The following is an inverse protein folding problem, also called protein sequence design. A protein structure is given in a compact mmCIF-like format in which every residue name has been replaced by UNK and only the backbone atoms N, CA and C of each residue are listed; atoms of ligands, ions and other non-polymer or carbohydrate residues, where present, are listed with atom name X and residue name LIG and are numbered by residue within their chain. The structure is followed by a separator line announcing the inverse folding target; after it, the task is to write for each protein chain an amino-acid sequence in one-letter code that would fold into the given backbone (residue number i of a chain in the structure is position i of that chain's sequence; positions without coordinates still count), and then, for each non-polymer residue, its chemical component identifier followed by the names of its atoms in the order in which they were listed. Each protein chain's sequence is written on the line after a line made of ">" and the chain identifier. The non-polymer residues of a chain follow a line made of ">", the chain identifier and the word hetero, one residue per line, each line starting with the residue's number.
data_IF_578799503094
#
_entry.id   IF_578799503094
#
_cell.length_a   1.000
_cell.length_b   1.000
_cell.length_c   1.000
_cell.angle_alpha   90.00
_cell.angle_beta   90.00
_cell.angle_gamma   90.00
#
_symmetry.space_group_name_H-M   'P 1'
#
loop_
_entity.id
_entity.type
_entity.pdbx_description
1 polymer ?
#
# COMPACT_ATOMS: atom_id res chain seq x y z
N UNK A 1 -6.14 6.26 -23.95
CA UNK A 1 -5.87 5.26 -23.10
C UNK A 1 -6.06 6.43 -21.94
N UNK A 2 -7.27 5.92 -20.92
CA UNK A 2 -7.38 6.75 -19.55
C UNK A 2 -5.78 6.07 -19.07
N UNK A 3 -4.95 6.57 -17.99
CA UNK A 3 -4.19 5.98 -17.39
C UNK A 3 -4.93 6.05 -15.88
N UNK A 4 -4.55 4.54 -15.66
CA UNK A 4 -4.95 4.01 -14.37
C UNK A 4 -4.28 4.52 -13.43
N UNK A 5 -4.70 5.22 -12.53
CA UNK A 5 -4.24 5.52 -11.31
C UNK A 5 -3.87 4.18 -11.11
N UNK A 6 -2.51 4.36 -9.79
CA UNK A 6 -1.32 3.38 -9.56
C UNK A 6 -0.82 3.81 -8.17
N UNK A 7 -1.07 2.97 -7.36
CA UNK A 7 -0.80 3.20 -5.67
C UNK A 7 0.44 2.50 -5.28
N UNK A 8 1.18 2.36 -4.06
CA UNK A 8 1.65 1.73 -3.29
C UNK A 8 1.09 1.64 -2.09
N UNK A 9 0.52 0.73 -1.52
CA UNK A 9 0.97 0.90 0.50
C UNK A 9 1.76 0.10 1.32
N UNK A 10 1.50 0.79 2.15
CA UNK A 10 2.65 -0.11 3.30
C UNK A 10 1.78 -1.55 3.39
N UNK A 11 2.84 -2.27 4.49
CA UNK A 11 2.26 -3.39 4.92
C UNK A 11 1.03 -3.15 6.01
N UNK A 12 1.21 -2.10 6.76
CA UNK A 12 0.31 -1.83 7.68
C UNK A 12 -0.97 -1.41 7.45
N UNK A 13 -1.13 -0.46 6.28
CA UNK A 13 -2.40 0.38 5.53
C UNK A 13 -3.30 -1.23 5.35
N UNK A 14 -2.30 -2.35 4.48
CA UNK A 14 -3.21 -3.39 4.25
C UNK A 14 -3.65 -4.00 5.04
N UNK A 15 -3.05 -4.26 6.21
CA UNK A 15 -3.55 -4.92 7.24
C UNK A 15 -4.42 -4.51 7.90
N UNK A 16 -4.33 -3.20 8.28
CA UNK A 16 -5.67 -2.64 9.13
C UNK A 16 -6.66 -2.58 8.33
N UNK A 17 -6.50 -2.40 6.85
CA UNK A 17 -8.02 -2.86 5.83
C UNK A 17 -8.50 -4.34 6.24
N UNK A 18 -7.56 -5.14 6.54
CA UNK A 18 -8.32 -6.38 6.63
C UNK A 18 -9.00 -6.25 8.41
N UNK A 19 -8.02 -5.75 9.61
CA UNK A 19 -8.51 -5.84 10.70
C UNK A 19 -10.14 -5.04 11.12
N UNK A 20 -9.68 -4.19 10.13
CA UNK A 20 -11.06 -2.82 10.81
C UNK A 20 -11.64 -2.60 9.05
N UNK A 21 -12.52 -3.43 9.05
CA UNK A 21 -13.04 -2.95 7.32
C UNK A 21 -14.14 -1.96 7.01
N UNK A 22 -14.39 -1.22 8.46
CA UNK A 22 -15.12 0.02 8.55
C UNK A 22 -13.72 1.02 8.59
N UNK A 23 -12.95 1.28 9.31
CA UNK A 23 -11.80 1.88 9.36
C UNK A 23 -11.35 3.04 8.22
N UNK A 24 -10.91 3.89 8.54
CA UNK A 24 -9.77 4.86 7.72
C UNK A 24 -9.03 4.42 6.91
N UNK A 25 -8.30 3.18 6.78
CA UNK A 25 -7.64 2.17 6.10
C UNK A 25 -8.80 1.13 4.76
N UNK A 26 -9.58 0.96 5.32
CA UNK A 26 -10.34 0.31 4.26
C UNK A 26 -10.93 1.13 3.43
N UNK A 27 -11.02 2.64 3.64
CA UNK A 27 -11.62 3.63 3.06
C UNK A 27 -10.59 3.87 2.09
N UNK A 28 -9.04 4.03 2.52
CA UNK A 28 -8.47 4.50 1.40
C UNK A 28 -8.23 2.87 0.47
N UNK A 29 -8.38 1.68 1.02
CA UNK A 29 -7.58 0.87 0.17
C UNK A 29 -9.05 0.61 -1.37
N UNK A 30 -10.09 0.62 -0.33
CA UNK A 30 -11.53 0.24 -0.91
C UNK A 30 -11.34 1.27 -2.03
N UNK A 31 -11.32 2.58 -2.03
CA UNK A 31 -11.31 3.95 -3.03
C UNK A 31 -10.21 4.06 -4.17
N UNK A 32 -9.25 3.44 -3.61
CA UNK A 32 -8.06 3.24 -4.01
C UNK A 32 -7.92 2.33 -5.74
N UNK A 33 -8.65 1.22 -4.96
CA UNK A 33 -9.44 -0.36 -6.02
C UNK A 33 -10.60 0.17 -7.11
N UNK A 34 -11.21 0.94 -6.49
CA UNK A 34 -12.14 1.31 -7.17
C UNK A 34 -11.68 2.31 -8.41
N UNK A 35 -10.16 3.55 -8.15
CA UNK A 35 -10.00 4.31 -9.18
C UNK A 35 -8.77 3.49 -9.90
N UNK A 36 -8.28 2.69 -9.39
CA UNK A 36 -7.08 2.38 -10.01
C UNK A 36 -6.49 1.01 -9.78
N UNK A 37 -5.39 0.83 -9.52
CA UNK A 37 -4.56 -0.68 -9.51
C UNK A 37 -3.54 -0.44 -8.27
N UNK A 38 -3.51 -1.30 -7.14
CA UNK A 38 -2.44 -1.32 -6.22
C UNK A 38 -1.10 -2.12 -6.85
N UNK A 39 -0.17 -1.88 -6.68
CA UNK A 39 1.21 -2.16 -7.08
C UNK A 39 2.25 -2.87 -6.17
N UNK A 40 2.45 -3.74 -6.14
CA UNK A 40 3.31 -5.29 -4.98
C UNK A 40 4.47 -5.56 -6.13
N UNK A 41 5.21 -6.12 -4.97
CA UNK A 41 6.48 -6.78 -5.24
C UNK A 41 6.30 -7.77 -5.09
N UNK A 42 7.39 -9.05 -5.19
CA UNK A 42 7.47 -10.48 -4.61
C UNK A 42 7.76 -10.05 -3.34
N UNK A 43 8.66 -9.10 -2.53
CA UNK A 43 9.04 -8.86 -1.03
C UNK A 43 7.69 -7.97 -0.26
N UNK A 44 7.34 -6.91 -1.28
CA UNK A 44 6.25 -6.68 -0.60
C UNK A 44 4.39 -8.03 -0.02
N UNK A 45 4.62 -8.78 -1.07
CA UNK A 45 3.64 -10.26 -0.98
C UNK A 45 4.32 -10.91 0.66
N UNK A 46 5.51 -10.98 0.20
CA UNK A 46 6.11 -11.64 1.08
C UNK A 46 6.38 -11.63 2.39
N UNK A 47 6.06 -10.19 3.01
CA UNK A 47 6.29 -9.22 3.95
C UNK A 47 4.89 -9.48 4.71
N UNK A 48 4.04 -8.72 4.25
CA UNK A 48 2.56 -9.00 4.32
C UNK A 48 2.26 -10.27 5.19
N UNK A 49 2.33 -11.39 4.10
CA UNK A 49 2.01 -12.47 4.46
C UNK A 49 2.99 -13.22 5.89
N UNK A 50 4.46 -13.00 6.05
CA UNK A 50 4.78 -12.98 7.19
C UNK A 50 4.67 -12.21 8.02
N UNK A 51 3.92 -10.97 8.12
CA UNK A 51 3.70 -10.41 9.32
C UNK A 51 2.10 -10.71 9.56
N UNK A 52 1.03 -10.97 8.63
CA UNK A 52 0.02 -11.85 8.58
C UNK A 52 0.28 -13.27 9.45
N UNK A 53 1.13 -13.76 9.44
CA UNK A 53 1.39 -15.04 10.01
C UNK A 53 1.82 -15.04 11.74
N UNK A 54 1.88 -13.83 12.30
CA UNK A 54 2.24 -13.58 13.58
C UNK A 54 0.77 -13.62 14.53
N UNK A 55 1.01 -14.31 15.64
CA UNK A 55 0.18 -14.69 16.39
C UNK A 55 -0.59 -13.61 16.91
N UNK A 56 0.02 -12.48 17.21
CA UNK A 56 -0.90 -11.42 17.52
C UNK A 56 -2.11 -10.98 16.65
N UNK A 57 -2.51 -11.72 15.83
CA UNK A 57 -3.35 -11.21 14.69
C UNK A 57 -4.70 -12.95 15.08
N UNK A 58 -3.95 -13.79 15.56
CA UNK A 58 -5.32 -15.30 15.55
C UNK A 58 -6.28 -14.17 16.71
N UNK A 59 -6.16 -13.83 17.40
CA UNK A 59 -7.76 -12.78 17.94
C UNK A 59 -8.69 -12.28 16.86
N UNK A 60 -8.39 -12.01 15.74
CA UNK A 60 -8.95 -10.63 15.11
C UNK A 60 -9.26 -11.92 13.25
N UNK A 61 -8.29 -12.49 12.79
CA UNK A 61 -8.67 -12.97 11.80
C UNK A 61 -8.01 -14.36 11.68
N UNK A 62 -8.64 -15.27 11.35
CA UNK A 62 -8.14 -16.89 11.36
C UNK A 62 -7.37 -16.83 10.05
N UNK A 63 -6.62 -17.71 10.27
CA UNK A 63 -5.68 -18.26 9.01
C UNK A 63 -6.33 -18.69 7.68
N UNK A 64 -7.34 -18.97 7.40
CA UNK A 64 -8.34 -18.98 6.14
C UNK A 64 -8.67 -17.68 5.50
N UNK A 65 -9.36 -16.99 6.52
CA UNK A 65 -9.56 -15.61 6.23
C UNK A 65 -7.79 -15.05 5.49
N UNK A 66 -6.86 -15.01 6.72
CA UNK A 66 -5.90 -14.48 5.91
C UNK A 66 -5.23 -14.77 4.48
N UNK A 67 -4.91 -16.37 4.25
CA UNK A 67 -4.72 -17.28 3.01
C UNK A 67 -5.88 -16.21 2.18
N UNK A 68 -6.98 -16.45 1.99
CA UNK A 68 -7.98 -15.75 1.45
C UNK A 68 -7.65 -14.25 0.98
N UNK A 69 -7.86 -13.65 2.03
CA UNK A 69 -7.18 -12.16 1.79
C UNK A 69 -5.82 -12.05 0.71
N UNK A 70 -5.34 -12.92 1.23
CA UNK A 70 -3.58 -12.72 0.04
C UNK A 70 -4.10 -13.13 -0.81
N UNK A 71 -4.54 -14.26 -1.09
CA UNK A 71 -5.09 -14.31 -2.43
C UNK A 71 -5.84 -13.50 -3.32
N UNK A 72 -6.69 -12.97 -2.90
CA UNK A 72 -7.85 -11.98 -3.57
C UNK A 72 -7.04 -10.48 -3.93
N UNK A 73 -5.99 -10.35 -2.76
CA UNK A 73 -5.17 -8.84 -2.60
C UNK A 73 -4.71 -9.28 -4.05
N UNK A 74 -3.53 -10.99 -4.08
CA UNK A 74 -2.61 -10.84 -5.18
C UNK A 74 -3.23 -11.00 -6.79
N UNK A 75 -4.69 -11.59 -6.89
CA UNK A 75 -5.84 -11.47 -7.93
C UNK A 75 -6.36 -9.91 -8.00
N UNK A 76 -5.98 -8.79 -7.75
CA UNK A 76 -6.76 -7.36 -7.82
C UNK A 76 -5.13 -6.62 -8.13
N UNK A 77 -4.03 -6.94 -7.60
CA UNK A 77 -2.73 -5.93 -7.32
C UNK A 77 -2.21 -5.95 -8.65
N UNK A 78 -1.02 -5.54 -9.00
CA UNK A 78 -0.37 -5.92 -10.15
C UNK A 78 0.97 -5.74 -9.71
N UNK A 79 1.56 -6.86 -10.42
CA UNK A 79 2.91 -7.51 -9.77
C UNK A 79 4.17 -6.56 -10.55
N UNK A 80 4.73 -5.92 -10.16
CA UNK A 80 6.00 -5.22 -10.34
C UNK A 80 7.57 -5.81 -10.40
N UNK A 81 8.11 -6.07 -11.76
CA UNK A 81 9.42 -6.23 -11.03
C UNK A 81 9.87 -5.34 -11.08
N UNK A 82 11.38 -5.49 -10.14
CA UNK A 82 12.34 -4.61 -9.39
C UNK A 82 13.71 -4.97 -9.83
N UNK A 83 13.92 -4.12 -11.16
CA UNK A 83 15.48 -4.36 -11.58
C UNK A 83 16.73 -4.51 -10.82
N UNK A 84 16.69 -3.07 -9.72
CA UNK A 84 17.88 -2.45 -8.72
C UNK A 84 16.71 -2.42 -7.71
N UNK A 85 17.54 -2.18 -6.87
CA UNK A 85 17.77 -1.87 -5.17
C UNK A 85 17.65 -0.51 -5.09
N UNK A 86 16.64 0.60 -4.58
CA UNK A 86 17.21 1.59 -4.27
C UNK A 86 17.35 1.73 -2.52
N UNK A 87 18.83 2.35 -1.91
CA UNK A 87 19.00 2.56 -0.77
C UNK A 87 18.39 4.48 -0.27
N UNK A 88 17.53 4.63 -0.03
CA UNK A 88 17.08 6.09 0.11
C UNK A 88 16.37 6.40 1.64
N UNK A 89 15.46 4.93 2.31
CA UNK A 89 14.86 4.93 3.71
C UNK A 89 16.15 5.03 4.57
N UNK A 90 15.71 5.07 5.83
CA UNK A 90 16.80 5.11 6.92
C UNK A 90 16.70 4.04 7.68
N UNK A 91 15.45 3.03 7.49
CA UNK A 91 15.07 1.56 7.37
C UNK A 91 15.41 1.14 6.25
N UNK A 92 16.53 0.12 5.85
CA UNK A 92 16.76 -0.39 4.45
C UNK A 92 15.46 -1.32 4.19
N UNK A 93 14.62 -1.98 5.28
CA UNK A 93 13.43 -2.86 5.06
C UNK A 93 12.34 -1.80 3.85
N UNK A 94 11.83 -0.94 4.59
CA UNK A 94 11.07 0.16 3.39
C UNK A 94 11.68 0.60 1.99
N UNK A 95 12.69 0.33 1.68
CA UNK A 95 13.15 0.87 0.61
C UNK A 95 12.14 -0.32 -0.33
N UNK A 96 11.84 -1.52 -0.49
CA UNK A 96 11.04 -1.89 -1.07
C UNK A 96 9.61 -1.38 -1.82
N UNK A 97 9.04 -0.54 -0.82
CA UNK A 97 8.31 0.38 -1.09
C UNK A 97 8.77 1.16 -2.29
N UNK A 98 9.66 2.22 -1.72
CA UNK A 98 10.23 2.70 -3.51
C UNK A 98 10.53 1.93 -4.65
N UNK A 99 11.40 1.40 -4.25
CA UNK A 99 11.25 0.30 -5.82
C UNK A 99 9.84 -0.08 -6.22
N UNK A 100 8.90 -0.63 -6.02
CA UNK A 100 7.90 -0.54 -6.51
C UNK A 100 7.43 0.53 -6.95
N UNK A 101 7.55 1.41 -6.10
CA UNK A 101 6.75 2.63 -6.54
C UNK A 101 7.49 3.85 -7.80
N UNK A 102 8.86 2.93 -7.92
CA UNK A 102 9.88 3.75 -9.16
C UNK A 102 9.43 3.06 -10.42
N UNK A 103 10.04 1.45 -10.23
CA UNK A 103 9.54 0.73 -11.21
C UNK A 103 8.27 0.27 -11.84
N UNK A 104 7.48 0.43 -10.72
CA UNK A 104 5.48 0.70 -11.11
C UNK A 104 5.22 1.84 -11.74
N UNK A 105 5.92 2.99 -11.87
CA UNK A 105 5.36 4.44 -12.34
C UNK A 105 4.60 4.64 -11.31
N UNK A 106 4.87 4.18 -10.01
CA UNK A 106 3.14 4.75 -9.00
C UNK A 106 3.23 6.25 -8.69
N UNK A 107 1.85 6.93 -8.62
CA UNK A 107 1.32 7.83 -8.64
C UNK A 107 1.52 8.28 -6.97
N UNK A 108 0.96 7.41 -5.99
CA UNK A 108 1.56 7.76 -4.82
C UNK A 108 2.20 6.63 -4.05
N UNK A 109 2.57 6.98 -3.13
CA UNK A 109 2.71 5.89 -1.86
C UNK A 109 1.90 7.02 -0.64
N UNK A 110 1.46 5.72 -0.12
CA UNK A 110 0.22 5.64 0.63
C UNK A 110 1.12 4.85 2.12
N UNK A 111 1.38 5.72 3.33
CA UNK A 111 2.39 4.83 4.62
C UNK A 111 1.92 5.71 5.48
N UNK A 112 2.14 5.11 6.25
CA UNK A 112 2.32 5.35 8.22
C UNK A 112 3.47 5.30 8.57
N UNK A 113 4.55 5.19 8.11
CA UNK A 113 6.12 4.79 8.25
C UNK A 113 5.98 6.43 8.48
N UNK A 114 6.75 6.80 9.13
CA UNK A 114 7.49 8.12 9.23
C UNK A 114 8.73 8.43 8.72
N UNK A 115 9.63 7.21 8.54
CA UNK A 115 10.54 7.40 8.03
C UNK A 115 10.84 7.09 5.91
N UNK A 116 9.43 6.94 5.60
CA UNK A 116 9.08 7.07 4.36
C UNK A 116 8.80 8.19 4.43
N UNK A 117 7.74 8.57 5.48
CA UNK A 117 6.98 10.13 4.99
C UNK A 117 7.72 11.58 4.87
N UNK A 118 9.42 10.93 5.34
CA UNK A 118 10.50 11.90 5.03
C UNK A 118 10.90 12.11 3.97
N UNK A 119 10.93 11.09 2.93
CA UNK A 119 11.36 11.08 2.07
C UNK A 119 10.11 12.06 0.93
N UNK A 120 9.04 12.60 1.51
CA UNK A 120 8.51 13.35 0.81
C UNK A 120 8.65 14.13 0.09
N UNK A 121 8.81 14.77 -1.40
CA UNK A 121 8.23 13.67 -2.45
C UNK A 121 9.71 12.80 -3.16
N UNK A 122 8.94 11.51 -3.18
CA UNK A 122 10.50 11.15 -3.70
C UNK A 122 10.46 10.52 -4.86
N UNK A 123 11.35 11.02 -5.75
CA UNK A 123 11.50 10.81 -6.99
C UNK A 123 10.36 11.70 -7.76
N UNK A 124 9.75 12.60 -7.21
CA UNK A 124 8.49 13.11 -7.97
C UNK A 124 7.35 12.37 -8.00
N UNK A 125 7.27 11.31 -6.42
CA UNK A 125 6.06 10.77 -6.53
C UNK A 125 5.88 10.65 -4.76
N UNK A 126 4.18 11.65 -4.49
CA UNK A 126 3.68 11.67 -3.72
C UNK A 126 3.75 10.98 -2.49
N UNK A 127 3.87 10.84 -1.36
CA UNK A 127 4.48 9.82 0.04
C UNK A 127 3.39 10.58 1.08
N UNK A 128 2.15 9.98 0.78
CA UNK A 128 0.94 10.40 1.65
C UNK A 128 0.60 9.69 2.99
N UNK A 129 -0.38 10.34 4.21
CA UNK A 129 -0.85 9.59 4.71
C UNK A 129 -2.65 9.19 4.36
N UNK A 130 -2.69 8.13 5.03
CA UNK A 130 -4.29 7.70 4.53
C UNK A 130 -5.07 8.96 5.15
N UNK A 131 -5.18 9.92 5.82
CA UNK A 131 -6.23 10.93 5.84
C UNK A 131 -5.95 11.50 5.17
N UNK A 132 -5.06 12.13 4.44
CA UNK A 132 -3.97 12.82 3.07
C UNK A 132 -4.45 12.12 2.34
N UNK A 133 -4.95 10.97 1.93
CA UNK A 133 -5.25 10.38 0.62
C UNK A 133 -6.52 10.30 0.55
N UNK A 134 -7.25 10.38 1.84
CA UNK A 134 -8.83 11.05 1.53
C UNK A 134 -9.38 11.97 1.39
N UNK A 135 -8.55 13.14 2.08
CA UNK A 135 -8.57 14.55 1.51
C UNK A 135 -8.31 15.22 -0.02
N UNK A 136 -7.04 14.17 -0.77
CA UNK A 136 -7.05 14.48 -2.24
C UNK A 136 -8.34 14.01 -2.81
N UNK A 137 -9.13 13.13 -2.71
CA UNK A 137 -9.41 12.56 -3.60
C UNK A 137 -11.13 12.99 -3.72
N UNK A 138 -11.36 13.53 -2.00
CA UNK A 138 -13.02 14.49 -2.07
C UNK A 138 -12.93 15.33 -3.49
N UNK A 139 -13.86 15.56 -4.08
CA UNK A 139 -14.27 17.04 -4.97
C UNK A 139 -14.24 18.10 -3.83
N UNK A 140 -13.38 19.22 -4.74
CA UNK A 140 -13.68 20.57 -3.46
C UNK A 140 -14.84 20.81 -3.15
N UNK A 141 -15.92 21.09 -1.71
CA UNK A 141 -17.17 21.06 -1.71
C UNK A 141 -17.37 22.27 -2.25
N UNK A 142 -18.55 22.13 -3.39
CA UNK A 142 -19.19 23.16 -4.26
C UNK A 142 -19.46 24.46 -3.10
N UNK A 143 -19.50 25.57 -4.38
CA UNK A 143 -19.92 26.47 -3.23
C UNK A 143 -21.16 27.01 -2.59
#
# INVERSE_FOLDING_TARGET
>A
MTEQQRWVFDTNLVISRLLAPTGTAAQVVDRALGAGVLLVSQATLQELAEVLARPRFDPYVSPAERQDFLRLLGGVARLVHISHQLQACRDPKDDKFLDVAIHGQAHTIVTGDKDLLALHPFHGVPIVTAAQFLAMAEPPPSP
#
